data_IF_821112116181
#
_entry.id   IF_821112116181
#
_cell.length_a   1.000
_cell.length_b   1.000
_cell.length_c   1.000
_cell.angle_alpha   90.00
_cell.angle_beta   90.00
_cell.angle_gamma   90.00
#
_symmetry.space_group_name_H-M   'P 1'
#
loop_
_entity.id
_entity.type
_entity.pdbx_description
1 polymer ?
#
# COMPACT_ATOMS: atom_id res chain seq x y z
N UNK A 1 -10.14 -9.87 3.18
CA UNK A 1 -10.74 -10.99 4.42
C UNK A 1 -10.46 -9.82 5.57
N UNK A 2 -11.75 -9.40 5.42
CA UNK A 2 -11.97 -8.52 7.57
C UNK A 2 -12.74 -9.53 8.23
N UNK A 3 -11.88 -9.91 9.51
CA UNK A 3 -12.20 -10.57 10.51
C UNK A 3 -12.82 -9.86 11.65
N UNK A 4 -13.64 -9.45 12.88
CA UNK A 4 -13.63 -8.93 13.71
C UNK A 4 -14.10 -9.76 14.80
N UNK A 5 -12.61 -10.02 15.73
CA UNK A 5 -12.87 -11.02 16.90
C UNK A 5 -12.89 -10.48 17.89
N UNK A 6 -12.84 -9.54 18.69
CA UNK A 6 -13.39 -9.11 19.76
C UNK A 6 -13.85 -7.21 19.92
N UNK A 7 -13.68 -6.80 21.09
CA UNK A 7 -14.42 -5.81 20.93
C UNK A 7 -13.83 -5.46 22.79
N UNK A 8 -13.00 -3.97 22.29
CA UNK A 8 -13.12 -3.46 23.87
C UNK A 8 -14.40 -2.58 24.06
N UNK A 9 -14.00 -2.81 25.84
CA UNK A 9 -15.37 -1.90 26.54
C UNK A 9 -14.06 -0.96 27.52
N UNK A 10 -14.50 0.37 26.97
CA UNK A 10 -13.60 2.02 27.38
C UNK A 10 -14.76 2.57 28.46
N UNK A 11 -14.39 2.88 29.67
CA UNK A 11 -15.04 4.10 30.48
C UNK A 11 -15.39 4.80 30.28
N UNK A 12 -16.26 5.42 29.92
CA UNK A 12 -16.73 7.09 29.26
C UNK A 12 -16.32 7.72 30.44
N UNK A 13 -15.74 9.19 29.70
CA UNK A 13 -14.60 9.91 30.07
C UNK A 13 -13.72 9.37 30.77
N UNK A 14 -13.08 8.44 31.24
CA UNK A 14 -11.56 8.15 31.51
C UNK A 14 -11.03 7.33 30.31
N UNK A 15 -11.61 6.89 29.33
CA UNK A 15 -11.03 6.04 28.12
C UNK A 15 -10.25 4.88 28.96
N UNK A 16 -10.58 4.46 30.07
CA UNK A 16 -9.88 3.07 30.50
C UNK A 16 -10.69 2.12 30.29
N UNK A 17 -9.56 1.05 29.76
CA UNK A 17 -10.05 -0.05 29.49
C UNK A 17 -11.01 -1.16 30.54
N UNK A 18 -11.74 -1.24 30.47
CA UNK A 18 -12.50 -2.20 31.61
C UNK A 18 -13.23 -3.48 31.26
N UNK A 19 -12.57 -3.91 30.05
CA UNK A 19 -12.49 -5.41 29.54
C UNK A 19 -12.99 -5.14 28.25
N UNK A 20 -13.02 -6.84 27.85
CA UNK A 20 -12.82 -7.09 26.39
C UNK A 20 -14.52 -8.05 26.40
N UNK A 21 -14.60 -8.60 24.83
CA UNK A 21 -15.98 -9.56 24.53
C UNK A 21 -15.12 -10.04 23.51
N UNK A 22 -16.16 -11.53 23.12
CA UNK A 22 -15.54 -11.80 21.99
C UNK A 22 -17.02 -11.76 20.84
N UNK A 23 -16.17 -11.51 19.62
CA UNK A 23 -17.46 -11.38 18.60
C UNK A 23 -16.98 -12.78 17.76
N UNK A 24 -17.75 -13.67 17.77
CA UNK A 24 -18.18 -14.58 16.71
C UNK A 24 -19.10 -14.38 15.56
N UNK A 25 -18.40 -13.79 14.34
CA UNK A 25 -18.63 -13.49 13.37
C UNK A 25 -18.16 -14.01 11.96
N UNK A 26 -18.88 -14.33 10.74
CA UNK A 26 -18.03 -15.04 10.06
C UNK A 26 -17.40 -14.18 9.41
N UNK A 27 -16.16 -14.32 8.23
CA UNK A 27 -15.45 -13.36 8.03
C UNK A 27 -16.09 -12.96 6.94
N UNK A 28 -15.40 -11.34 6.88
CA UNK A 28 -16.57 -10.49 5.31
C UNK A 28 -15.35 -10.96 4.41
N UNK A 29 -15.92 -11.14 2.73
CA UNK A 29 -14.55 -10.88 1.73
C UNK A 29 -15.48 -10.50 1.11
N UNK A 30 -14.77 -9.54 0.07
CA UNK A 30 -14.65 -8.82 -1.33
C UNK A 30 -14.33 -9.27 -2.86
N UNK A 31 -15.05 -9.96 -3.27
CA UNK A 31 -15.19 -10.35 -4.68
C UNK A 31 -14.51 -9.17 -5.21
N UNK A 32 -13.15 -9.13 -6.01
CA UNK A 32 -13.07 -7.74 -6.73
C UNK A 32 -12.15 -7.98 -7.89
N UNK A 33 -11.66 -7.03 -8.81
CA UNK A 33 -10.85 -7.10 -9.30
C UNK A 33 -9.17 -6.43 -9.01
N UNK A 34 -8.20 -7.08 -9.14
CA UNK A 34 -6.89 -6.51 -8.63
C UNK A 34 -5.93 -6.92 -9.53
N UNK A 35 -4.73 -5.99 -9.74
CA UNK A 35 -3.54 -6.04 -10.55
C UNK A 35 -2.48 -5.99 -9.32
N UNK A 36 -1.66 -7.29 -9.37
CA UNK A 36 -0.42 -7.65 -8.71
C UNK A 36 0.82 -7.18 -9.22
N UNK A 37 1.57 -6.61 -9.24
CA UNK A 37 2.83 -6.54 -9.38
C UNK A 37 3.70 -7.26 -8.36
N UNK A 38 4.50 -8.16 -8.91
CA UNK A 38 5.79 -8.98 -7.86
C UNK A 38 6.70 -8.42 -8.08
N UNK A 39 7.75 -8.77 -6.97
CA UNK A 39 8.92 -7.96 -6.91
C UNK A 39 9.67 -9.29 -6.27
N UNK A 40 10.35 -10.60 -7.02
CA UNK A 40 10.85 -11.35 -6.91
C UNK A 40 12.35 -11.25 -6.81
N UNK A 41 12.95 -10.00 -7.69
CA UNK A 41 14.36 -9.71 -7.43
C UNK A 41 14.58 -8.41 -6.43
N UNK A 42 14.58 -8.54 -5.22
CA UNK A 42 14.45 -7.05 -4.90
C UNK A 42 16.45 -6.93 -3.89
N UNK A 43 16.66 -6.22 -3.83
CA UNK A 43 17.86 -6.19 -3.00
C UNK A 43 18.10 -7.23 -2.32
N UNK A 44 19.16 -7.60 -1.88
CA UNK A 44 19.49 -8.62 -0.43
C UNK A 44 19.84 -7.84 0.72
N UNK A 45 19.94 -6.93 0.64
CA UNK A 45 20.23 -5.79 1.51
C UNK A 45 18.92 -5.60 2.82
N UNK A 46 17.73 -5.87 2.51
CA UNK A 46 16.56 -5.46 2.86
C UNK A 46 16.16 -6.99 4.13
N UNK A 47 16.36 -6.65 5.20
CA UNK A 47 15.56 -7.45 6.31
C UNK A 47 13.97 -7.18 5.99
N UNK A 48 13.17 -7.77 6.80
CA UNK A 48 11.74 -7.94 6.39
C UNK A 48 11.11 -6.64 6.86
N UNK A 49 11.35 -6.30 8.18
CA UNK A 49 10.78 -4.76 8.39
C UNK A 49 11.44 -2.97 7.59
N UNK A 50 12.64 -3.49 7.07
CA UNK A 50 12.79 -2.67 6.24
C UNK A 50 12.24 -2.42 4.95
N UNK A 51 11.97 -3.61 4.05
CA UNK A 51 11.53 -4.06 2.88
C UNK A 51 9.93 -3.62 3.35
N UNK A 52 9.38 -3.91 4.59
CA UNK A 52 8.10 -3.62 5.00
C UNK A 52 7.55 -2.43 5.23
N UNK A 53 8.47 -1.08 5.24
CA UNK A 53 8.88 0.63 5.30
C UNK A 53 8.37 0.49 4.13
N UNK A 54 9.63 0.27 3.10
CA UNK A 54 9.73 0.52 1.49
C UNK A 54 8.38 0.64 0.73
N UNK A 55 8.12 -0.96 0.72
CA UNK A 55 6.88 -0.75 0.27
C UNK A 55 5.58 -0.23 0.65
N UNK A 56 5.38 0.00 2.36
CA UNK A 56 4.32 0.75 2.30
C UNK A 56 4.36 2.23 2.03
N UNK A 57 5.52 2.96 2.25
CA UNK A 57 5.95 3.98 1.80
C UNK A 57 5.69 4.47 0.19
N UNK A 58 6.63 2.95 -1.16
CA UNK A 58 5.57 2.90 -2.52
C UNK A 58 3.76 2.50 -2.64
N UNK A 59 3.52 2.21 -1.38
CA UNK A 59 1.87 1.67 -1.75
C UNK A 59 1.07 3.27 -1.25
N UNK A 60 1.89 4.07 -0.71
CA UNK A 60 1.30 5.32 -0.09
C UNK A 60 1.25 6.22 -1.12
N UNK A 61 2.26 6.06 -2.21
CA UNK A 61 2.38 7.32 -2.93
C UNK A 61 2.13 6.77 -4.23
N UNK A 62 1.92 5.66 -4.79
CA UNK A 62 1.39 5.04 -6.10
C UNK A 62 -0.21 5.15 -5.71
N UNK A 63 -0.62 5.05 -4.56
CA UNK A 63 -1.81 5.39 -4.39
C UNK A 63 -2.47 6.87 -4.20
N UNK A 64 -1.76 7.54 -4.02
CA UNK A 64 -1.87 8.90 -4.32
C UNK A 64 -2.17 9.44 -5.84
N UNK A 65 -1.21 8.48 -7.13
CA UNK A 65 -0.77 9.08 -8.29
C UNK A 65 -1.46 8.62 -9.01
N UNK A 66 -2.37 7.34 -8.55
CA UNK A 66 -3.09 6.78 -9.68
C UNK A 66 -4.37 7.30 -10.14
N UNK A 67 -5.03 7.96 -9.04
CA UNK A 67 -6.39 8.93 -9.33
C UNK A 67 -6.32 9.52 -10.70
N UNK A 68 -5.18 10.57 -10.37
CA UNK A 68 -4.72 11.64 -11.62
C UNK A 68 -4.54 10.68 -13.34
N UNK A 69 -3.81 9.72 -12.93
CA UNK A 69 -4.13 8.70 -14.61
C UNK A 69 -5.33 8.04 -14.76
N UNK A 70 -6.31 7.63 -13.78
CA UNK A 70 -7.51 6.81 -13.88
C UNK A 70 -8.93 7.81 -14.24
N UNK A 71 -8.43 9.34 -14.02
CA UNK A 71 -9.64 10.13 -13.15
C UNK A 71 -10.67 9.37 -12.03
N UNK A 72 -10.07 8.74 -11.13
CA UNK A 72 -11.06 8.39 -10.36
C UNK A 72 -10.92 9.15 -9.02
N UNK A 73 -11.70 8.62 -7.49
CA UNK A 73 -11.51 9.45 -6.36
C UNK A 73 -10.34 7.84 -5.87
N UNK A 74 -9.60 9.02 -4.83
CA UNK A 74 -9.00 8.24 -4.33
C UNK A 74 -9.64 6.68 -3.29
N UNK A 75 -10.55 7.11 -2.96
CA UNK A 75 -11.48 5.83 -2.55
C UNK A 75 -11.55 4.38 -3.34
N UNK A 76 -11.75 4.68 -4.43
CA UNK A 76 -12.37 3.98 -5.71
C UNK A 76 -10.92 2.50 -5.93
N UNK A 77 -10.11 3.12 -5.40
CA UNK A 77 -8.72 2.19 -5.21
C UNK A 77 -8.32 2.17 -3.93
N UNK A 78 -7.92 0.54 -4.26
CA UNK A 78 -6.63 0.26 -2.61
C UNK A 78 -5.55 -0.33 -3.28
N UNK A 79 -4.64 -0.09 -2.70
CA UNK A 79 -3.43 -0.03 -2.42
C UNK A 79 -2.76 -1.03 -1.34
N UNK A 80 -2.06 -1.94 -1.51
CA UNK A 80 -1.45 -2.72 -0.26
C UNK A 80 -0.48 -3.86 -0.57
N UNK A 81 0.76 -3.26 0.38
CA UNK A 81 2.25 -3.92 0.29
C UNK A 81 2.11 -5.42 0.65
N UNK A 82 2.58 -6.34 0.42
CA UNK A 82 2.96 -7.45 1.06
C UNK A 82 4.45 -8.05 1.04
N UNK A 83 5.03 -7.99 2.10
CA UNK A 83 6.69 -8.16 2.34
C UNK A 83 7.15 -9.32 1.74
N UNK A 84 6.15 -10.51 1.87
CA UNK A 84 6.05 -11.59 1.86
C UNK A 84 4.53 -12.38 0.90
N UNK A 85 4.13 -12.42 -0.15
CA UNK A 85 2.85 -13.18 -0.55
C UNK A 85 2.71 -14.63 -0.27
N UNK A 86 1.38 -14.47 0.09
CA UNK A 86 1.15 -15.66 0.18
C UNK A 86 1.17 -17.35 -0.63
N UNK A 87 1.07 -16.56 -1.70
CA UNK A 87 0.92 -17.67 -3.05
C UNK A 87 2.28 -17.80 -3.49
N UNK A 88 2.83 -16.97 -4.28
CA UNK A 88 3.94 -16.61 -4.60
C UNK A 88 5.19 -16.17 -3.72
N UNK A 89 5.62 -16.37 -2.72
CA UNK A 89 6.46 -16.62 -1.50
C UNK A 89 7.35 -15.21 -1.64
N UNK A 90 7.08 -14.45 -2.76
CA UNK A 90 8.24 -12.87 -2.62
C UNK A 90 7.35 -11.79 -2.76
N UNK A 91 7.77 -10.54 -2.27
CA UNK A 91 7.29 -9.39 -2.26
C UNK A 91 6.37 -9.00 -3.16
N UNK A 92 5.32 -8.13 -2.98
CA UNK A 92 3.93 -7.61 -3.99
C UNK A 92 3.37 -6.40 -3.39
N UNK A 93 3.04 -6.05 -4.59
CA UNK A 93 1.97 -4.81 -4.49
C UNK A 93 0.85 -5.04 -4.78
N UNK A 94 0.04 -5.26 -4.23
CA UNK A 94 -1.50 -5.37 -4.98
C UNK A 94 -2.51 -3.54 -5.00
N UNK A 95 -3.39 -3.81 -6.06
CA UNK A 95 -3.85 -2.28 -6.16
C UNK A 95 -5.16 -3.26 -6.90
N UNK A 96 -6.19 -2.97 -6.37
CA UNK A 96 -7.37 -3.48 -5.87
C UNK A 96 -8.65 -2.37 -6.22
N UNK A 97 -9.81 -2.72 -6.96
CA UNK A 97 -10.81 -1.82 -6.88
C UNK A 97 -11.85 -2.06 -5.58
N UNK A 98 -11.84 -0.75 -5.53
CA UNK A 98 -12.74 -0.95 -4.23
C UNK A 98 -14.29 -0.82 -4.27
N UNK A 99 -14.59 -1.49 -5.65
CA UNK A 99 -16.03 -2.23 -5.43
C UNK A 99 -16.20 -3.17 -5.96
N UNK A 100 -17.16 -4.07 -5.78
CA UNK A 100 -17.87 -5.12 -5.74
C UNK A 100 -17.74 -5.80 -7.08
N UNK A 101 -17.09 -7.26 -7.56
CA UNK A 101 -16.90 -7.21 -8.60
C UNK A 101 -15.70 -6.92 -9.46
N UNK A 102 -15.48 -5.61 -9.36
CA UNK A 102 -14.65 -4.64 -10.02
C UNK A 102 -14.89 -3.60 -10.73
N UNK A 103 -14.46 -2.68 -11.01
CA UNK A 103 -15.00 -1.23 -11.41
C UNK A 103 -13.88 -1.50 -12.93
N UNK A 104 -12.91 -1.91 -13.02
CA UNK A 104 -11.94 -1.83 -14.17
C UNK A 104 -11.00 -0.49 -13.84
N UNK A 105 -10.89 -0.36 -12.63
CA UNK A 105 -9.92 0.85 -12.68
C UNK A 105 -8.26 0.01 -12.27
N UNK A 106 -8.22 -1.26 -12.24
CA UNK A 106 -7.27 -2.23 -11.54
C UNK A 106 -6.83 -2.48 -13.40
N UNK A 107 -7.57 -3.02 -14.02
CA UNK A 107 -7.60 -3.42 -15.51
C UNK A 107 -6.84 -2.42 -16.35
N UNK A 108 -7.58 -0.94 -16.32
CA UNK A 108 -7.20 0.55 -17.04
C UNK A 108 -5.67 0.92 -16.39
N UNK A 109 -5.18 0.58 -15.29
CA UNK A 109 -4.18 0.67 -14.47
C UNK A 109 -3.02 0.01 -15.44
N UNK A 110 -3.39 -1.10 -15.97
CA UNK A 110 -2.54 -2.30 -16.38
C UNK A 110 -1.40 -1.16 -17.58
N UNK A 111 -2.40 -0.63 -18.31
CA UNK A 111 -2.01 -0.21 -19.60
C UNK A 111 -1.15 1.44 -19.22
N UNK A 112 -1.46 1.76 -18.10
CA UNK A 112 -0.53 3.45 -17.16
C UNK A 112 0.26 3.16 -16.33
N UNK A 113 0.78 1.80 -16.07
CA UNK A 113 1.66 1.36 -14.80
C UNK A 113 3.23 1.93 -14.78
N UNK A 114 3.26 2.26 -16.06
CA UNK A 114 4.62 2.83 -16.28
C UNK A 114 4.98 4.11 -16.04
N UNK A 115 3.77 4.93 -16.82
CA UNK A 115 3.53 6.45 -16.36
C UNK A 115 3.31 7.04 -14.65
N UNK A 116 3.04 6.16 -14.01
CA UNK A 116 2.12 6.13 -12.76
C UNK A 116 3.45 5.86 -12.07
N UNK A 117 4.10 5.01 -11.95
CA UNK A 117 5.43 5.40 -11.07
C UNK A 117 6.41 5.69 -11.65
N UNK A 118 6.19 6.34 -13.06
CA UNK A 118 7.39 7.45 -13.48
C UNK A 118 6.74 8.94 -12.29
N UNK A 119 5.59 9.60 -12.31
CA UNK A 119 4.88 10.32 -11.90
C UNK A 119 5.32 9.92 -10.61
N UNK A 120 5.17 8.62 -9.50
CA UNK A 120 5.44 8.77 -8.23
C UNK A 120 7.07 9.28 -7.65
N UNK A 121 7.87 8.34 -8.73
CA UNK A 121 9.13 8.94 -8.59
C UNK A 121 9.33 9.95 -8.69
N UNK A 122 8.73 10.93 -9.92
CA UNK A 122 9.05 12.19 -9.80
C UNK A 122 8.45 13.11 -8.58
N UNK A 123 7.75 12.82 -8.02
CA UNK A 123 6.49 13.25 -7.02
C UNK A 123 8.04 13.51 -6.01
N UNK A 124 8.48 12.04 -5.34
CA UNK A 124 9.19 11.89 -4.27
C UNK A 124 10.50 12.54 -4.40
N UNK A 125 11.13 12.92 -5.54
CA UNK A 125 12.33 13.49 -5.79
C UNK A 125 12.28 15.20 -5.72
N UNK A 126 11.03 15.50 -5.96
CA UNK A 126 10.52 16.61 -5.94
C UNK A 126 10.33 17.24 -4.07
N UNK A 127 9.92 16.14 -3.73
CA UNK A 127 9.19 17.16 -2.36
C UNK A 127 10.37 17.01 -1.49
N UNK A 128 10.50 18.25 -0.68
CA UNK A 128 11.46 18.52 -0.26
C UNK A 128 12.31 17.55 1.56
N UNK A 129 11.11 16.77 1.88
CA UNK A 129 10.92 16.19 2.33
C UNK A 129 12.77 15.19 2.84
N UNK A 130 12.94 15.13 3.66
CA UNK A 130 14.19 13.76 4.08
C UNK A 130 13.81 12.51 4.09
N UNK A 131 12.86 12.19 5.06
CA UNK A 131 12.72 10.93 5.62
C UNK A 131 11.40 10.11 4.78
N UNK A 132 10.57 11.38 3.99
CA UNK A 132 8.92 10.65 3.95
C UNK A 132 8.28 11.89 4.74
N UNK A 133 7.02 11.87 4.28
CA UNK A 133 5.81 13.13 4.50
C UNK A 133 4.80 12.42 3.95
N UNK A 134 3.57 12.82 4.61
CA UNK A 134 1.62 12.26 4.29
C UNK A 134 1.94 12.52 2.36
N UNK A 135 2.56 13.71 1.87
CA UNK A 135 2.46 13.76 0.52
C UNK A 135 3.67 13.22 -0.59
N UNK A 136 4.10 12.21 0.04
CA UNK A 136 5.44 11.06 -0.15
C UNK A 136 4.64 9.91 0.04
N UNK A 137 6.14 9.28 0.28
CA UNK A 137 6.18 8.25 1.06
C UNK A 137 5.30 7.96 2.21
N UNK A 138 4.58 8.72 2.93
CA UNK A 138 3.88 8.57 4.44
C UNK A 138 5.25 9.20 5.40
N UNK A 139 4.51 9.07 6.48
CA UNK A 139 5.61 9.19 7.90
C UNK A 139 5.70 8.07 8.90
N UNK A 140 5.14 6.88 8.43
CA UNK A 140 5.52 5.33 8.88
C UNK A 140 7.37 5.24 8.75
N UNK A 141 8.07 5.80 8.30
CA UNK A 141 9.40 5.39 8.16
C UNK A 141 10.24 5.55 8.97
N UNK A 142 10.63 4.45 9.58
CA UNK A 142 11.61 4.71 10.63
C UNK A 142 12.90 4.72 10.53
N UNK A 143 13.57 3.98 9.26
CA UNK A 143 15.00 4.38 8.30
C UNK A 143 14.63 5.34 7.92
N UNK A 144 15.85 6.22 7.57
CA UNK A 144 16.11 7.27 7.23
C UNK A 144 16.08 7.33 5.69
N UNK A 145 17.14 6.02 5.38
CA UNK A 145 16.82 5.67 3.87
C UNK A 145 15.71 5.48 2.95
N UNK A 146 14.59 5.06 3.67
CA UNK A 146 13.32 4.51 3.29
C UNK A 146 12.86 5.42 2.03
N UNK A 147 13.10 6.85 2.07
CA UNK A 147 12.91 7.42 0.75
C UNK A 147 13.28 7.34 -0.08
N UNK A 148 14.96 7.09 0.14
CA UNK A 148 15.92 6.82 -1.11
C UNK A 148 16.04 5.53 -1.83
N UNK A 149 15.37 4.41 -1.40
CA UNK A 149 15.08 3.28 -1.14
C UNK A 149 13.74 2.99 -2.05
N UNK A 150 12.57 3.66 -1.66
CA UNK A 150 11.34 3.94 -2.57
C UNK A 150 11.59 4.44 -3.31
N UNK A 151 12.12 5.42 -3.79
CA UNK A 151 12.52 5.98 -5.25
C UNK A 151 13.54 5.21 -6.08
N UNK A 152 14.55 4.75 -5.31
CA UNK A 152 15.39 3.63 -6.37
C UNK A 152 14.42 2.36 -6.77
N UNK A 153 13.41 1.95 -6.06
CA UNK A 153 12.35 0.87 -6.47
C UNK A 153 11.50 1.41 -7.53
N UNK A 154 11.32 2.76 -7.56
CA UNK A 154 9.71 3.28 -8.37
C UNK A 154 10.66 3.77 -9.76
N UNK A 155 11.56 4.18 -9.67
CA UNK A 155 12.63 4.33 -10.88
C UNK A 155 12.88 2.87 -11.88
N UNK A 156 13.17 2.01 -10.66
CA UNK A 156 13.68 0.36 -11.65
C UNK A 156 12.11 -0.23 -12.04
N UNK A 157 10.99 0.16 -11.27
CA UNK A 157 9.70 -0.11 -12.07
C UNK A 157 8.81 0.51 -12.94
N UNK A 158 9.48 2.15 -13.64
CA UNK A 158 9.41 3.03 -14.65
C UNK A 158 10.00 2.66 -15.66
N UNK A 159 11.30 1.98 -15.31
CA UNK A 159 12.06 1.29 -16.98
C UNK A 159 11.17 0.04 -17.42
N UNK A 160 10.89 -1.01 -16.59
CA UNK A 160 10.25 -2.16 -17.20
C UNK A 160 8.76 -1.94 -18.35
#
# INVERSE_FOLDING_TARGET
RTQVSKFKKLRFHTHENIGFGEISLDAEEMETRSLMLLLPELPDELDETALGEVLTGLASIVRSVIPFFLLCDRQDIGVVPMVRDTHFGCAALYVYDRAPGGSGLSEALSAKLRDVFAAAAERVRECPCETGCPSCIGVDATLAETKERAMTLLEVLSDQ
#
